data_IF_318163618874
#
_entry.id   IF_318163618874
#
_cell.length_a   1.000
_cell.length_b   1.000
_cell.length_c   1.000
_cell.angle_alpha   90.00
_cell.angle_beta   90.00
_cell.angle_gamma   90.00
#
_symmetry.space_group_name_H-M   'P 1'
#
loop_
_entity.id
_entity.type
_entity.pdbx_description
1 polymer ?
#
# COMPACT_ATOMS: atom_id res chain seq x y z
N UNK A 1 68.83 48.36 -46.77
CA UNK A 1 68.11 47.63 -47.46
C UNK A 1 67.04 47.07 -45.86
N UNK A 2 66.70 47.34 -44.54
CA UNK A 2 66.79 46.72 -43.68
C UNK A 2 64.55 46.56 -43.57
N UNK A 3 64.42 45.21 -43.69
CA UNK A 3 62.84 44.82 -43.44
C UNK A 3 62.50 44.86 -42.20
N UNK A 4 62.06 45.32 -41.31
CA UNK A 4 61.08 45.57 -40.28
C UNK A 4 60.22 44.21 -40.16
N UNK A 5 60.17 43.20 -39.53
CA UNK A 5 59.35 42.32 -39.11
C UNK A 5 58.95 42.86 -37.77
N UNK A 6 57.01 43.17 -38.16
CA UNK A 6 56.49 43.64 -37.69
C UNK A 6 55.60 42.16 -36.77
N UNK A 7 56.29 41.89 -35.40
CA UNK A 7 55.98 41.17 -34.24
C UNK A 7 53.90 41.48 -34.04
N UNK A 8 52.91 40.40 -34.56
CA UNK A 8 52.04 40.82 -33.85
C UNK A 8 51.72 40.25 -33.08
N UNK A 9 50.97 41.07 -31.64
CA UNK A 9 50.75 40.61 -30.16
C UNK A 9 49.78 39.68 -30.38
N UNK A 10 49.79 38.93 -29.67
CA UNK A 10 48.63 37.27 -29.09
C UNK A 10 47.67 38.17 -28.80
N UNK A 11 46.05 37.99 -29.03
CA UNK A 11 45.08 38.60 -28.10
C UNK A 11 45.46 37.87 -26.55
N UNK A 12 45.15 38.64 -25.75
CA UNK A 12 44.74 37.74 -24.38
C UNK A 12 43.82 36.42 -24.14
N UNK A 13 44.08 35.49 -23.50
CA UNK A 13 43.77 34.43 -23.19
C UNK A 13 42.29 34.56 -22.56
N UNK A 14 41.28 34.28 -23.52
CA UNK A 14 39.94 34.62 -23.10
C UNK A 14 40.01 33.41 -22.02
N UNK A 15 39.24 34.10 -20.32
CA UNK A 15 39.10 33.54 -19.22
C UNK A 15 37.92 33.03 -19.49
N UNK A 16 37.95 31.50 -19.34
CA UNK A 16 37.20 30.27 -19.46
C UNK A 16 35.75 30.89 -18.31
N UNK A 17 35.04 31.41 -18.94
CA UNK A 17 33.70 31.10 -17.74
C UNK A 17 33.37 30.12 -17.65
N UNK A 18 33.36 29.73 -16.54
CA UNK A 18 32.89 28.02 -16.53
C UNK A 18 31.28 27.97 -16.34
N UNK A 19 31.02 27.14 -17.44
CA UNK A 19 29.57 26.91 -17.87
C UNK A 19 28.46 26.94 -16.94
N UNK A 20 27.30 27.93 -16.90
CA UNK A 20 26.67 27.61 -15.71
C UNK A 20 26.33 26.19 -15.59
N UNK A 21 26.31 26.05 -14.38
CA UNK A 21 26.05 24.70 -13.74
C UNK A 21 24.60 24.19 -14.48
N UNK A 22 24.61 23.56 -15.51
CA UNK A 22 23.50 23.13 -15.75
C UNK A 22 22.31 22.93 -14.91
N UNK A 23 21.16 23.75 -14.97
CA UNK A 23 20.45 23.72 -13.58
C UNK A 23 19.97 22.05 -13.48
N UNK A 24 20.29 21.35 -12.46
CA UNK A 24 19.76 20.44 -11.98
C UNK A 24 17.97 20.49 -12.70
N UNK A 25 17.72 19.84 -13.96
CA UNK A 25 16.06 19.83 -14.40
C UNK A 25 15.53 18.83 -13.24
N UNK A 26 14.39 19.35 -12.92
CA UNK A 26 13.39 18.77 -11.61
C UNK A 26 13.40 17.45 -12.31
N UNK A 27 13.05 16.75 -11.25
CA UNK A 27 13.00 15.19 -11.56
C UNK A 27 11.91 15.11 -12.41
N UNK A 28 12.28 14.56 -13.74
CA UNK A 28 11.03 14.46 -14.79
C UNK A 28 9.94 13.62 -13.99
N UNK A 29 8.90 14.29 -14.37
CA UNK A 29 7.46 13.77 -13.03
C UNK A 29 7.39 13.11 -14.68
N UNK A 30 6.77 11.83 -14.52
CA UNK A 30 6.51 10.74 -15.21
C UNK A 30 5.47 10.76 -15.29
N UNK A 31 5.06 11.32 -17.03
CA UNK A 31 3.43 11.13 -16.98
C UNK A 31 3.00 10.36 -17.08
N UNK A 32 2.08 9.60 -16.04
CA UNK A 32 0.83 8.84 -15.83
C UNK A 32 -0.32 8.97 -17.01
N UNK A 33 -0.39 8.33 -17.66
CA UNK A 33 -1.35 8.26 -18.47
C UNK A 33 -2.89 8.67 -18.15
N UNK A 34 -3.92 9.83 -17.66
CA UNK A 34 -4.86 10.42 -17.55
C UNK A 34 -6.21 9.08 -17.25
N UNK A 35 -5.79 8.49 -18.46
CA UNK A 35 -6.47 7.36 -18.46
C UNK A 35 -6.58 6.06 -17.17
N UNK A 36 -5.50 6.09 -17.11
CA UNK A 36 -4.67 4.67 -16.22
C UNK A 36 -5.02 5.78 -14.55
N UNK A 37 -5.02 7.23 -14.68
CA UNK A 37 -4.67 7.30 -13.44
C UNK A 37 -6.69 7.30 -13.01
N UNK A 38 -7.66 7.87 -13.98
CA UNK A 38 -8.65 7.50 -14.01
C UNK A 38 -9.47 6.28 -13.64
N UNK A 39 -8.95 5.06 -14.44
CA UNK A 39 -8.68 3.76 -13.75
C UNK A 39 -8.73 3.18 -12.66
N UNK A 40 -7.36 3.61 -11.92
CA UNK A 40 -7.15 3.34 -10.92
C UNK A 40 -7.89 4.12 -9.82
N UNK A 41 -8.08 4.93 -10.14
CA UNK A 41 -9.52 5.90 -9.33
C UNK A 41 -10.60 5.69 -9.01
N UNK A 42 -11.16 4.91 -10.31
CA UNK A 42 -12.48 4.22 -10.51
C UNK A 42 -12.62 3.09 -9.71
N UNK A 43 -11.41 1.78 -10.01
CA UNK A 43 -11.58 0.87 -9.61
C UNK A 43 -11.19 0.82 -7.66
N UNK A 44 -10.56 1.79 -7.05
CA UNK A 44 -10.56 2.12 -5.90
C UNK A 44 -11.63 2.91 -5.59
N UNK A 45 -12.04 3.54 -6.04
CA UNK A 45 -13.46 4.50 -5.19
C UNK A 45 -14.73 3.51 -5.01
N UNK A 46 -14.76 2.01 -6.23
CA UNK A 46 -15.86 1.56 -6.46
C UNK A 46 -15.36 0.48 -5.02
N UNK A 47 -13.99 0.11 -4.39
CA UNK A 47 -13.76 -0.23 -3.15
C UNK A 47 -13.92 0.57 -2.21
N UNK A 48 -14.01 2.28 -2.23
CA UNK A 48 -14.31 2.50 -0.87
C UNK A 48 -15.80 2.53 -0.53
N UNK A 49 -16.79 2.47 -1.89
CA UNK A 49 -18.07 3.02 -1.46
C UNK A 49 -18.03 1.12 -0.80
N UNK A 50 -17.47 -0.11 -1.12
CA UNK A 50 -17.90 -1.59 -0.95
C UNK A 50 -17.59 -1.18 0.52
N UNK A 51 -16.25 -0.84 0.82
CA UNK A 51 -15.54 -0.92 2.28
C UNK A 51 -16.37 -0.36 3.15
N UNK A 52 -16.92 0.91 2.32
CA UNK A 52 -17.76 1.61 3.62
C UNK A 52 -19.20 0.91 3.73
N UNK A 53 -20.21 0.55 2.85
CA UNK A 53 -21.37 -0.37 3.17
C UNK A 53 -20.83 -1.96 4.22
N UNK A 54 -19.90 -2.65 3.52
CA UNK A 54 -19.40 -4.09 4.32
C UNK A 54 -18.85 -3.81 5.36
N UNK A 55 -17.96 -2.59 6.04
CA UNK A 55 -17.48 -2.06 7.32
C UNK A 55 -18.18 -1.91 8.20
N UNK A 56 -19.82 -0.83 7.12
CA UNK A 56 -20.65 -0.54 8.54
C UNK A 56 -21.13 -2.09 8.64
N UNK A 57 -21.78 -2.86 7.52
CA UNK A 57 -22.55 -4.38 8.17
C UNK A 57 -22.20 -5.22 8.73
N UNK A 58 -20.43 -5.36 8.84
CA UNK A 58 -19.78 -5.86 9.52
C UNK A 58 -19.66 -5.56 11.00
N UNK A 59 -19.37 -4.01 11.20
CA UNK A 59 -19.95 -3.77 12.66
C UNK A 59 -20.86 -3.68 13.11
N UNK A 60 -22.12 -3.36 11.99
CA UNK A 60 -23.30 -3.81 12.99
C UNK A 60 -23.42 -5.29 13.30
N UNK A 61 -23.03 -5.73 12.49
CA UNK A 61 -23.58 -7.71 13.05
C UNK A 61 -22.45 -7.85 14.25
N UNK A 62 -21.47 -7.35 14.59
CA UNK A 62 -20.30 -7.20 15.26
C UNK A 62 -21.04 -7.04 16.67
N UNK A 63 -21.61 -6.06 16.79
CA UNK A 63 -22.28 -4.73 17.90
C UNK A 63 -23.63 -5.81 18.17
N UNK A 64 -24.58 -6.60 17.37
CA UNK A 64 -25.59 -6.65 17.17
C UNK A 64 -25.71 -8.69 18.05
N UNK A 65 -24.95 -9.10 17.68
CA UNK A 65 -24.41 -10.64 17.91
C UNK A 65 -22.89 -10.70 18.50
N UNK A 66 -22.26 -10.10 18.72
CA UNK A 66 -20.47 -10.56 19.11
C UNK A 66 -20.45 -9.86 20.22
N UNK A 67 -19.15 -9.67 20.86
CA UNK A 67 -18.80 -8.75 22.01
C UNK A 67 -17.84 -8.06 21.96
N UNK A 68 -17.13 -7.58 23.37
CA UNK A 68 -16.42 -6.25 22.79
C UNK A 68 -15.06 -6.30 22.00
N UNK A 69 -14.37 -7.48 21.70
CA UNK A 69 -13.60 -7.98 21.24
C UNK A 69 -13.89 -8.06 19.43
N UNK A 70 -14.63 -8.80 19.00
CA UNK A 70 -15.19 -9.03 17.91
C UNK A 70 -15.80 -7.21 17.34
N UNK A 71 -16.26 -6.80 17.97
CA UNK A 71 -16.94 -4.99 17.74
C UNK A 71 -15.25 -4.82 17.38
N UNK A 72 -14.73 -4.97 18.22
CA UNK A 72 -13.08 -3.62 18.12
C UNK A 72 -12.39 -4.13 17.04
N UNK A 73 -12.39 -5.52 16.61
CA UNK A 73 -11.41 -5.93 15.47
C UNK A 73 -12.21 -5.67 14.51
N UNK A 74 -13.37 -5.86 14.02
CA UNK A 74 -14.51 -5.63 13.21
C UNK A 74 -13.81 -4.18 12.76
N UNK A 75 -14.34 -3.13 13.46
CA UNK A 75 -13.67 -1.79 13.39
C UNK A 75 -12.65 -1.24 13.10
N UNK A 76 -11.51 -1.82 13.56
CA UNK A 76 -10.16 -1.65 13.17
C UNK A 76 -9.83 -2.25 12.02
N UNK A 77 -10.95 -3.32 11.80
CA UNK A 77 -10.41 -3.80 9.84
C UNK A 77 -11.16 -2.97 8.78
N UNK A 78 -12.57 -2.84 9.70
CA UNK A 78 -13.65 -1.97 8.61
C UNK A 78 -12.78 -0.45 8.24
N UNK A 79 -12.38 0.09 9.24
CA UNK A 79 -11.62 1.66 9.01
C UNK A 79 -10.42 1.21 8.39
N UNK A 80 -9.32 0.35 8.56
CA UNK A 80 -8.07 -0.13 7.83
C UNK A 80 -9.01 -0.18 6.42
N UNK A 81 -9.47 -1.01 6.40
CA UNK A 81 -9.96 -1.03 4.36
C UNK A 81 -10.57 0.31 3.63
N UNK A 82 -11.79 0.92 4.69
CA UNK A 82 -12.22 1.91 4.15
C UNK A 82 -10.86 3.21 3.80
N UNK A 83 -9.47 3.16 5.05
CA UNK A 83 -8.50 4.16 4.74
C UNK A 83 -7.94 4.02 3.53
N UNK A 84 -7.43 2.43 3.06
CA UNK A 84 -6.73 2.09 2.42
C UNK A 84 -7.61 2.68 0.88
N UNK A 85 -8.95 2.38 0.78
CA UNK A 85 -9.40 2.54 -0.53
C UNK A 85 -9.73 3.90 -0.73
N UNK A 86 -10.21 5.03 0.16
CA UNK A 86 -10.43 6.10 0.40
C UNK A 86 -8.66 6.84 -0.40
N UNK A 87 -7.70 6.95 0.38
CA UNK A 87 -6.51 7.38 0.32
C UNK A 87 -5.87 7.18 -1.51
N UNK A 88 -5.95 5.68 -1.85
CA UNK A 88 -5.60 5.58 -3.07
C UNK A 88 -6.75 5.89 -4.05
N UNK A 89 -7.66 6.23 -3.48
CA UNK A 89 -9.20 6.92 -4.24
C UNK A 89 -8.64 9.04 -4.92
N UNK A 90 -8.11 9.29 -3.33
CA UNK A 90 -7.89 10.29 -3.81
C UNK A 90 -7.02 11.14 -4.59
N UNK A 91 -6.01 10.24 -4.16
CA UNK A 91 -3.98 9.90 -4.51
C UNK A 91 -4.32 9.85 -6.23
N UNK A 92 -5.02 9.09 -6.34
CA UNK A 92 -5.67 8.94 -7.97
C UNK A 92 -6.57 10.36 -8.89
N UNK A 93 -7.24 10.62 -8.33
CA UNK A 93 -8.24 11.38 -8.37
C UNK A 93 -7.80 12.86 -8.63
N UNK A 94 -6.58 13.26 -7.52
CA UNK A 94 -6.18 14.70 -7.34
C UNK A 94 -4.85 15.22 -7.97
N UNK A 95 -5.02 15.79 -8.90
CA UNK A 95 -3.92 16.22 -9.96
C UNK A 95 -2.59 17.41 -9.68
N UNK A 96 -3.67 17.87 -8.91
CA UNK A 96 -2.83 18.93 -7.74
C UNK A 96 -1.20 18.43 -7.20
N UNK A 97 0.24 18.69 -7.24
CA UNK A 97 1.43 18.44 -7.69
C UNK A 97 1.33 18.64 -6.22
N UNK A 98 1.34 19.24 -5.20
CA UNK A 98 1.85 19.20 -3.85
C UNK A 98 0.89 18.01 -3.27
N UNK A 99 -0.25 18.38 -3.43
CA UNK A 99 -1.34 17.18 -2.73
C UNK A 99 -1.42 16.06 -3.21
N UNK A 100 -1.00 15.82 -4.34
CA UNK A 100 -0.73 14.47 -4.85
C UNK A 100 0.39 14.12 -4.37
N UNK A 101 1.42 14.45 -4.21
CA UNK A 101 2.86 14.55 -3.58
C UNK A 101 2.24 13.80 -2.23
N UNK A 102 1.70 14.76 -1.24
CA UNK A 102 1.40 13.99 0.33
C UNK A 102 0.23 13.15 0.05
N UNK A 103 -0.79 12.83 -0.73
CA UNK A 103 -1.73 12.01 -0.99
C UNK A 103 -0.51 10.26 -1.23
N UNK A 104 0.19 10.75 -2.29
CA UNK A 104 0.69 9.10 -2.24
C UNK A 104 1.50 8.79 -0.84
N UNK A 105 1.70 9.76 -0.37
CA UNK A 105 2.77 9.29 1.20
C UNK A 105 1.21 8.47 1.92
N UNK A 106 -0.08 9.02 2.02
CA UNK A 106 -1.05 8.28 2.64
C UNK A 106 -1.24 7.05 1.85
N UNK A 107 -1.57 7.14 0.40
CA UNK A 107 -1.95 5.76 -0.18
C UNK A 107 -0.65 4.32 0.58
N UNK A 108 0.46 4.91 0.48
CA UNK A 108 1.36 4.12 0.51
C UNK A 108 1.66 3.63 2.26
N UNK A 109 0.88 4.56 3.46
CA UNK A 109 1.29 4.06 4.91
C UNK A 109 0.07 2.93 4.74
N UNK A 110 -1.21 3.76 4.22
CA UNK A 110 -2.44 2.88 4.36
C UNK A 110 -2.23 1.17 3.85
N UNK A 111 -1.25 0.80 3.35
CA UNK A 111 -1.19 -0.95 2.54
C UNK A 111 -0.59 -1.17 4.12
N UNK A 112 0.53 -0.92 5.21
CA UNK A 112 0.93 -0.88 6.02
C UNK A 112 -0.30 -1.08 7.54
N UNK A 113 -1.22 0.07 7.11
CA UNK A 113 -2.24 -0.24 8.13
C UNK A 113 -3.29 -1.68 7.41
N UNK A 114 -3.88 -1.56 6.45
CA UNK A 114 -4.72 -2.59 5.91
C UNK A 114 -3.79 -3.85 6.79
N UNK A 115 -2.54 -3.94 6.35
CA UNK A 115 -2.47 -5.42 6.30
C UNK A 115 -2.36 -6.13 8.27
N UNK A 116 -2.14 -4.69 9.05
CA UNK A 116 -1.78 -5.21 10.51
C UNK A 116 -3.66 -5.56 10.61
N UNK A 117 -4.40 -4.21 10.41
CA UNK A 117 -6.10 -4.27 10.37
C UNK A 117 -6.52 -5.74 10.31
N UNK A 118 -6.11 -6.50 9.12
CA UNK A 118 -7.07 -7.74 8.87
C UNK A 118 -5.84 -8.76 9.22
N UNK A 119 -5.16 -8.94 10.14
CA UNK A 119 -4.53 -9.52 11.06
C UNK A 119 -5.32 -9.74 12.73
N UNK A 120 -5.94 -8.25 12.81
CA UNK A 120 -6.50 -7.70 14.45
C UNK A 120 -7.42 -8.82 14.65
N UNK A 121 -8.10 -9.33 14.01
CA UNK A 121 -9.56 -10.14 13.82
C UNK A 121 -9.01 -11.87 14.35
N UNK A 122 -8.18 -11.99 13.80
CA UNK A 122 -7.58 -13.71 13.38
C UNK A 122 -6.62 -13.49 14.88
N UNK A 123 -6.22 -12.51 15.43
CA UNK A 123 -5.02 -12.73 16.41
C UNK A 123 -6.24 -12.53 17.72
N UNK A 124 -6.78 -11.49 17.95
CA UNK A 124 -7.42 -10.97 19.01
C UNK A 124 -8.26 -12.08 19.32
N UNK A 125 -9.22 -12.40 18.26
CA UNK A 125 -10.26 -14.03 18.32
C UNK A 125 -10.41 -14.77 18.00
N UNK A 126 -9.24 -15.42 16.89
CA UNK A 126 -8.95 -16.80 16.61
C UNK A 126 -7.79 -17.54 17.39
N UNK A 127 -6.55 -16.73 17.58
CA UNK A 127 -5.76 -17.31 18.51
C UNK A 127 -5.34 -16.40 19.56
N UNK A 128 -6.44 -16.09 20.10
CA UNK A 128 -6.87 -15.36 21.40
C UNK A 128 -5.85 -16.30 22.41
N UNK A 129 -4.94 -15.77 23.25
CA UNK A 129 -3.69 -16.32 23.76
C UNK A 129 -2.40 -15.69 24.02
N UNK A 130 -1.14 -15.78 24.55
CA UNK A 130 -0.05 -15.60 24.06
C UNK A 130 -0.11 -15.52 22.63
N UNK A 131 0.02 -16.60 21.87
CA UNK A 131 0.57 -16.30 20.79
C UNK A 131 -0.36 -15.54 19.45
N UNK A 132 -1.49 -15.31 19.76
CA UNK A 132 -2.33 -14.12 18.97
C UNK A 132 -1.81 -12.60 19.57
N UNK A 133 -1.75 -12.82 20.83
CA UNK A 133 -1.32 -11.45 21.34
C UNK A 133 0.66 -10.80 20.79
N UNK A 134 0.89 -12.11 20.68
CA UNK A 134 2.88 -11.52 20.43
C UNK A 134 2.43 -11.57 18.61
N UNK A 135 1.81 -12.65 18.44
CA UNK A 135 1.83 -12.07 16.48
C UNK A 135 0.94 -10.78 16.47
N UNK A 136 -0.09 -9.95 17.21
CA UNK A 136 -0.61 -8.31 16.92
C UNK A 136 0.33 -7.32 17.21
N UNK A 137 0.88 -7.33 18.52
CA UNK A 137 2.27 -7.03 18.38
C UNK A 137 3.15 -6.66 17.60
N UNK A 138 3.71 -7.60 16.90
CA UNK A 138 4.69 -7.97 16.01
C UNK A 138 4.06 -7.61 14.52
N UNK A 139 2.49 -7.51 14.16
CA UNK A 139 2.03 -6.89 12.95
C UNK A 139 2.10 -5.61 13.13
N UNK A 140 1.45 -5.11 14.16
CA UNK A 140 1.59 -3.72 14.42
C UNK A 140 2.53 -3.06 14.37
N UNK A 141 3.73 -3.45 15.15
CA UNK A 141 4.89 -3.02 15.35
C UNK A 141 5.63 -2.68 14.01
N UNK A 142 5.57 -4.11 12.87
CA UNK A 142 6.34 -3.89 11.70
C UNK A 142 5.21 -2.92 10.96
N UNK A 143 3.67 -2.71 11.15
CA UNK A 143 3.21 -1.71 10.51
C UNK A 143 3.14 -0.04 10.76
N UNK A 144 3.73 0.30 12.11
CA UNK A 144 4.32 1.47 12.50
C UNK A 144 5.49 1.98 11.65
N UNK A 145 6.58 0.53 12.06
CA UNK A 145 7.66 1.11 11.60
C UNK A 145 7.37 1.34 9.66
N UNK A 146 6.84 0.74 9.25
CA UNK A 146 6.52 0.88 7.63
C UNK A 146 5.86 2.40 7.22
N UNK A 147 4.58 2.58 8.10
CA UNK A 147 4.49 4.14 8.08
C UNK A 147 5.45 4.49 8.69
N UNK A 148 6.40 5.06 9.40
CA UNK A 148 7.43 5.77 9.51
C UNK A 148 8.33 5.86 8.52
N UNK A 149 8.91 4.39 7.89
CA UNK A 149 9.89 4.50 6.61
C UNK A 149 9.16 5.36 5.43
N UNK A 150 7.69 4.97 4.87
CA UNK A 150 7.20 5.70 4.15
C UNK A 150 6.80 6.96 4.20
N UNK A 151 6.78 7.55 5.56
CA UNK A 151 6.86 9.32 5.40
C UNK A 151 8.04 10.06 5.50
N UNK A 152 9.12 9.36 5.26
CA UNK A 152 10.66 9.99 5.10
C UNK A 152 11.08 9.14 3.45
N UNK A 153 10.79 8.24 3.23
CA UNK A 153 11.14 7.25 2.08
C UNK A 153 10.17 6.79 0.61
N UNK A 154 9.14 7.52 1.02
CA UNK A 154 7.87 7.06 -0.38
C UNK A 154 8.37 7.82 -1.73
N UNK A 155 8.71 6.79 -2.25
CA UNK A 155 8.71 6.85 -4.12
C UNK A 155 10.30 6.46 -3.89
N UNK A 156 11.00 6.08 -2.96
CA UNK A 156 12.02 5.44 -2.95
C UNK A 156 12.03 3.98 -2.58
N UNK A 157 12.67 2.91 -3.16
CA UNK A 157 12.87 1.64 -2.65
C UNK A 157 12.13 1.11 -2.97
N UNK A 158 11.01 0.74 -3.96
CA UNK A 158 10.11 0.42 -4.39
C UNK A 158 9.99 -1.06 -4.16
N UNK A 159 11.03 -1.61 -4.88
CA UNK A 159 11.35 -3.01 -4.28
C UNK A 159 11.16 -3.90 -2.90
N UNK A 160 11.86 -2.94 -2.11
CA UNK A 160 12.05 -2.83 -0.81
C UNK A 160 10.76 -3.13 0.06
N UNK A 161 10.04 -2.09 -0.30
CA UNK A 161 8.83 -1.51 0.46
C UNK A 161 7.75 -2.98 -0.03
N UNK A 162 7.76 -3.31 -1.62
CA UNK A 162 6.59 -4.36 -1.87
C UNK A 162 7.11 -5.79 -1.32
N UNK A 163 8.71 -5.84 -0.80
CA UNK A 163 8.91 -7.21 -0.38
C UNK A 163 8.63 -6.91 0.85
N UNK A 164 8.59 -5.74 1.72
CA UNK A 164 8.28 -6.01 3.10
C UNK A 164 6.64 -6.13 3.29
N UNK A 165 6.05 -5.75 2.39
CA UNK A 165 4.58 -6.03 2.39
C UNK A 165 3.89 -7.34 2.24
N UNK A 166 4.77 -7.64 1.34
CA UNK A 166 4.53 -9.25 1.04
C UNK A 166 5.17 -9.98 2.13
N UNK A 167 6.00 -10.02 3.17
CA UNK A 167 7.05 -10.43 4.07
C UNK A 167 5.39 -10.26 5.38
N UNK A 168 5.21 -9.27 5.14
CA UNK A 168 4.21 -8.85 7.00
C UNK A 168 2.95 -9.76 6.40
N UNK A 169 2.44 -9.85 5.10
CA UNK A 169 1.18 -10.34 4.77
C UNK A 169 1.21 -12.14 4.93
N UNK A 170 2.47 -12.30 4.57
CA UNK A 170 2.85 -14.25 4.87
C UNK A 170 3.56 -14.30 6.60
N UNK A 171 3.72 -13.41 7.41
CA UNK A 171 3.82 -13.40 8.21
C UNK A 171 2.80 -14.50 9.53
N UNK A 172 1.75 -14.92 8.88
CA UNK A 172 0.75 -15.68 9.57
C UNK A 172 1.33 -16.94 9.58
N UNK A 173 2.17 -17.39 8.61
CA UNK A 173 2.93 -18.26 8.77
C UNK A 173 3.42 -18.97 9.51
N UNK A 174 4.07 -18.30 10.60
CA UNK A 174 5.19 -18.63 11.51
C UNK A 174 3.70 -18.82 12.49
N UNK A 175 2.61 -18.59 12.52
CA UNK A 175 1.53 -19.12 13.29
C UNK A 175 0.74 -20.38 12.72
N UNK A 176 0.81 -20.96 11.70
CA UNK A 176 0.48 -21.91 10.64
C UNK A 176 -0.45 -22.78 11.47
N UNK A 177 0.61 -23.64 12.01
CA UNK A 177 -0.20 -24.61 13.60
C UNK A 177 -0.91 -24.66 14.29
N UNK A 178 -0.67 -23.24 15.29
CA UNK A 178 -2.42 -22.93 15.64
C UNK A 178 -3.32 -22.36 15.01
N UNK A 179 -3.27 -21.84 13.62
CA UNK A 179 -4.68 -21.22 13.26
C UNK A 179 -4.57 -22.36 12.21
N UNK A 180 -4.23 -23.15 11.66
CA UNK A 180 -5.00 -24.82 11.33
C UNK A 180 -5.60 -25.17 12.53
N UNK A 181 -5.64 -25.36 13.69
CA UNK A 181 -5.89 -25.94 15.16
C UNK A 181 -7.28 -24.81 15.13
N UNK A 182 -7.37 -23.08 14.99
CA UNK A 182 -8.26 -22.73 15.66
C UNK A 182 -9.39 -22.21 14.60
N UNK A 183 -8.88 -21.89 13.06
CA UNK A 183 -9.77 -21.67 12.21
C UNK A 183 -10.80 -22.91 11.34
N UNK A 184 -11.48 -22.81 10.61
CA UNK A 184 -12.36 -23.51 9.99
C UNK A 184 -11.41 -24.02 8.44
N UNK A 185 -11.50 -24.62 7.64
CA UNK A 185 -11.30 -24.80 6.15
C UNK A 185 -11.59 -23.83 5.39
N UNK A 186 -13.17 -23.35 5.40
CA UNK A 186 -13.36 -22.60 4.85
C UNK A 186 -13.03 -20.88 5.17
N UNK A 187 -12.85 -20.37 6.15
CA UNK A 187 -11.97 -18.73 6.52
C UNK A 187 -10.61 -19.10 6.19
N UNK A 188 -9.97 -20.50 6.09
CA UNK A 188 -8.36 -20.59 5.57
C UNK A 188 -8.41 -20.44 4.43
N UNK A 189 -9.51 -20.56 3.79
CA UNK A 189 -9.10 -20.92 2.47
C UNK A 189 -9.53 -19.76 1.93
N UNK A 190 -10.73 -18.83 2.55
CA UNK A 190 -10.43 -17.51 1.83
C UNK A 190 -9.19 -16.44 2.19
N UNK A 191 -8.55 -16.97 3.24
CA UNK A 191 -7.25 -16.14 3.64
C UNK A 191 -5.90 -16.38 2.94
N UNK A 192 -5.93 -17.79 2.20
CA UNK A 192 -5.23 -18.30 1.36
C UNK A 192 -5.54 -17.27 0.19
N UNK A 193 -6.28 -17.79 -0.77
CA UNK A 193 -7.13 -17.10 -1.32
C UNK A 193 -6.88 -14.97 -1.72
N UNK A 194 -6.81 -14.67 -0.63
CA UNK A 194 -6.60 -12.97 -0.79
C UNK A 194 -4.55 -12.75 -0.51
N UNK A 195 -4.12 -13.58 0.31
CA UNK A 195 -2.90 -13.52 0.49
C UNK A 195 -2.32 -13.76 -1.06
N UNK A 196 -2.57 -14.83 -1.90
CA UNK A 196 -2.38 -15.26 -2.94
C UNK A 196 -2.89 -13.84 -4.38
N UNK A 197 -4.19 -13.45 -4.15
CA UNK A 197 -4.32 -12.08 -4.52
C UNK A 197 -3.21 -11.09 -4.82
N UNK A 198 -3.32 -10.39 -3.56
CA UNK A 198 -2.26 -9.41 -3.33
C UNK A 198 -0.91 -10.06 -3.45
N UNK A 199 -0.50 -11.53 -3.41
CA UNK A 199 1.12 -11.10 -4.05
C UNK A 199 1.06 -11.50 -5.72
N UNK A 200 0.15 -12.40 -6.45
CA UNK A 200 -0.13 -11.94 -7.62
C UNK A 200 0.09 -10.79 -8.27
N UNK A 201 -0.62 -9.87 -7.39
CA UNK A 201 -1.13 -8.75 -8.01
C UNK A 201 0.08 -7.41 -8.28
N UNK A 202 1.37 -7.90 -7.41
CA UNK A 202 2.79 -7.31 -6.98
C UNK A 202 3.25 -7.20 -8.09
N UNK A 203 3.12 -8.46 -9.52
CA UNK A 203 3.59 -8.70 -10.64
C UNK A 203 3.27 -7.42 -11.35
N UNK A 204 1.99 -7.23 -11.51
CA UNK A 204 1.49 -6.05 -12.50
C UNK A 204 2.32 -4.73 -12.18
N UNK A 205 2.32 -5.02 -10.29
CA UNK A 205 2.70 -3.41 -9.59
C UNK A 205 4.11 -3.01 -10.33
N UNK A 206 4.75 -4.04 -10.89
CA UNK A 206 6.19 -4.08 -11.48
C UNK A 206 6.51 -3.98 -12.53
N UNK A 207 4.93 -4.14 -13.13
CA UNK A 207 5.50 -4.50 -14.93
C UNK A 207 4.86 -3.00 -15.60
N UNK A 208 5.76 -2.11 -14.97
CA UNK A 208 5.18 -0.93 -16.03
C UNK A 208 5.03 -0.45 -17.48
N UNK A 209 5.48 -1.53 -17.90
CA UNK A 209 5.17 -1.81 -19.72
C UNK A 209 3.93 -2.01 -19.97
N UNK A 210 3.05 -2.96 -19.22
CA UNK A 210 2.10 -3.57 -19.25
C UNK A 210 0.69 -1.97 -19.17
N UNK A 211 -0.01 -1.80 -20.19
CA UNK A 211 -1.26 -0.81 -20.25
C UNK A 211 -1.92 -1.15 -19.25
N UNK A 212 -2.38 0.14 -18.11
CA UNK A 212 -3.34 -0.34 -17.21
C UNK A 212 -2.71 -0.99 -15.57
N UNK A 213 -1.28 -1.20 -15.91
CA UNK A 213 -0.85 -2.22 -14.82
C UNK A 213 -0.97 -2.39 -13.48
N UNK A 214 -1.18 -0.69 -13.08
CA UNK A 214 -1.20 -0.18 -11.82
C UNK A 214 -3.22 -0.26 -11.96
N UNK A 215 -4.08 0.05 -12.46
CA UNK A 215 -4.87 -0.67 -12.80
C UNK A 215 -5.66 -1.88 -11.98
N UNK A 216 -4.59 -2.97 -12.81
CA UNK A 216 -5.00 -4.54 -12.61
C UNK A 216 -4.46 -4.91 -11.18
N UNK A 217 -3.36 -4.45 -10.80
CA UNK A 217 -3.00 -4.38 -9.68
C UNK A 217 -4.07 -4.05 -8.81
N UNK A 218 -4.67 -2.47 -8.96
CA UNK A 218 -5.89 -2.07 -8.20
C UNK A 218 -7.09 -3.76 -8.02
N UNK A 219 -7.31 -3.85 -9.19
CA UNK A 219 -8.03 -5.38 -8.99
C UNK A 219 -7.60 -6.10 -8.56
N UNK A 220 -6.56 -6.61 -8.02
CA UNK A 220 -6.36 -7.79 -7.51
C UNK A 220 -5.64 -7.49 -6.04
N UNK A 221 -6.24 -6.36 -5.52
CA UNK A 221 -6.10 -5.97 -4.14
C UNK A 221 -7.40 -6.03 -3.50
N UNK A 222 -8.76 -5.46 -4.45
CA UNK A 222 -10.05 -5.55 -4.73
C UNK A 222 -10.25 -7.18 -4.42
N UNK A 223 -10.24 -8.10 -4.56
CA UNK A 223 -9.86 -9.63 -4.97
C UNK A 223 -9.58 -9.78 -3.78
N UNK A 224 -8.16 -9.71 -3.45
CA UNK A 224 -7.50 -9.96 -2.08
C UNK A 224 -8.51 -9.24 -0.95
N UNK A 225 -8.96 -7.72 -0.43
CA UNK A 225 -9.77 -7.56 0.31
C UNK A 225 -11.38 -8.20 0.38
N UNK A 226 -11.73 -8.28 -0.45
CA UNK A 226 -13.25 -9.14 -0.76
C UNK A 226 -13.04 -10.76 -0.04
N UNK A 227 -11.91 -11.35 -0.57
CA UNK A 227 -11.51 -12.74 0.02
C UNK A 227 -11.11 -12.45 1.10
N UNK A 228 -10.57 -11.47 2.01
CA UNK A 228 -10.18 -11.43 3.30
C UNK A 228 -11.52 -10.89 4.41
N UNK A 229 -11.97 -10.00 3.54
CA UNK A 229 -13.51 -9.36 4.21
C UNK A 229 -14.56 -10.95 4.37
N UNK A 230 -14.92 -11.70 3.29
CA UNK A 230 -15.52 -12.97 3.74
C UNK A 230 -14.70 -13.75 4.72
N UNK A 231 -13.47 -14.39 5.03
CA UNK A 231 -12.77 -14.34 6.21
C UNK A 231 -13.23 -13.84 7.81
N UNK A 232 -13.23 -12.74 7.41
CA UNK A 232 -13.27 -11.96 8.91
C UNK A 232 -14.88 -11.92 8.88
N UNK A 233 -15.56 -11.70 8.07
CA UNK A 233 -17.12 -11.89 8.50
C UNK A 233 -17.75 -12.83 9.26
N UNK A 234 -17.13 -14.01 8.51
CA UNK A 234 -17.25 -15.50 8.89
C UNK A 234 -16.69 -15.61 10.76
N UNK A 235 -15.78 -15.04 10.63
CA UNK A 235 -14.87 -14.95 11.73
C UNK A 235 -15.34 -14.29 13.18
N UNK A 236 -15.76 -13.07 13.01
CA UNK A 236 -15.87 -12.37 13.72
C UNK A 236 -17.31 -12.50 13.95
N UNK A 237 -18.37 -12.83 13.10
CA UNK A 237 -20.04 -12.60 13.61
C UNK A 237 -20.21 -14.59 13.71
N UNK A 238 -20.37 -14.52 14.99
CA UNK A 238 -20.52 -15.79 15.32
C UNK A 238 -22.05 -16.70 14.80
N UNK A 239 -21.39 -17.82 14.29
CA UNK A 239 -22.75 -18.96 13.60
C UNK A 239 -23.92 -19.03 14.87
N UNK A 240 -24.87 -18.66 14.17
CA UNK A 240 -26.28 -19.12 15.35
C UNK A 240 -26.46 -20.49 15.26
#
# INVERSE_FOLDING_TARGET
LQAAILACPRPPSICSTPAPEAARMPPTIKHIDPREEFASALTHGLGATAALAGGAVLIALAALHGNGWQLGAAIVFGVALLLLYVASTLYHAVQHPIAKGRLKVFDHCAIYVLIAGTYTPFTLIGLRGPVGWWLFGAIWTLALGGVVFKLFYTGRFKRLSTLIYIAMGWLIVVAAKPMLAALDAWTLGWLLAGGVSYTLGTWFYHRESIRYSHAIWHLFVLGGSISHYIAVLAHVVPAR
#
